data_IF_653130292216
#
_entry.id   IF_653130292216
#
_cell.length_a   1.000
_cell.length_b   1.000
_cell.length_c   1.000
_cell.angle_alpha   90.00
_cell.angle_beta   90.00
_cell.angle_gamma   90.00
#
_symmetry.space_group_name_H-M   'P 1'
#
loop_
_entity.id
_entity.type
_entity.pdbx_description
1 polymer ?
#
# COMPACT_ATOMS: atom_id res chain seq x y z
N UNK A 1 49.16 -1.82 -25.09
CA UNK A 1 48.97 -1.89 -23.51
C UNK A 1 47.94 -0.77 -22.97
N UNK A 2 47.04 -0.66 -23.90
CA UNK A 2 45.62 0.12 -23.76
C UNK A 2 44.44 -0.65 -23.74
N UNK A 3 43.99 -0.78 -22.12
CA UNK A 3 43.39 -2.16 -21.52
C UNK A 3 43.00 -1.48 -20.24
N UNK A 4 43.07 -0.69 -19.36
CA UNK A 4 43.06 -1.13 -18.24
C UNK A 4 42.31 0.42 -17.55
N UNK A 5 41.94 1.21 -18.70
CA UNK A 5 41.14 2.79 -17.79
C UNK A 5 39.89 2.40 -18.21
N UNK A 6 39.20 1.71 -18.70
CA UNK A 6 37.76 1.80 -18.87
C UNK A 6 36.81 1.01 -18.14
N UNK A 7 37.29 -0.16 -17.04
CA UNK A 7 36.83 -1.07 -16.36
C UNK A 7 36.76 -0.32 -15.16
N UNK A 8 37.33 1.00 -14.89
CA UNK A 8 37.24 1.74 -13.35
C UNK A 8 35.97 2.50 -13.40
N UNK A 9 35.49 3.02 -14.82
CA UNK A 9 34.29 3.87 -14.61
C UNK A 9 32.38 2.70 -14.78
N UNK A 10 32.36 1.65 -14.98
CA UNK A 10 31.53 1.26 -14.24
C UNK A 10 31.77 0.39 -12.67
N UNK A 11 32.19 1.08 -11.58
CA UNK A 11 31.37 1.17 -10.52
C UNK A 11 30.47 1.15 -10.44
N UNK A 12 29.54 0.67 -11.17
CA UNK A 12 27.45 0.65 -11.12
C UNK A 12 27.79 1.37 -9.52
N UNK A 13 27.15 2.80 -10.32
CA UNK A 13 26.19 3.16 -9.31
C UNK A 13 24.64 2.87 -8.95
N UNK A 14 24.60 2.16 -8.44
CA UNK A 14 23.67 1.53 -8.38
C UNK A 14 22.98 1.84 -7.27
N UNK A 15 22.54 3.26 -7.04
CA UNK A 15 22.31 4.04 -6.32
C UNK A 15 20.92 2.71 -5.19
N UNK A 16 21.15 2.66 -4.50
CA UNK A 16 20.54 1.65 -3.26
C UNK A 16 19.70 2.32 -2.75
N UNK A 17 18.59 1.66 -3.20
CA UNK A 17 17.21 2.56 -3.37
C UNK A 17 17.06 1.74 -1.79
N UNK A 18 16.76 2.95 -1.02
CA UNK A 18 16.19 2.62 0.41
C UNK A 18 15.23 1.40 0.68
N UNK A 19 15.86 0.68 1.46
CA UNK A 19 14.67 -0.53 1.92
C UNK A 19 13.62 -0.49 2.35
N UNK A 20 13.93 0.56 3.13
CA UNK A 20 12.40 1.44 3.82
C UNK A 20 11.43 1.68 3.01
N UNK A 21 12.28 2.70 1.58
CA UNK A 21 11.29 3.25 0.90
C UNK A 21 10.50 2.39 -0.08
N UNK A 22 11.61 1.32 -0.55
CA UNK A 22 10.52 -0.25 -1.30
C UNK A 22 9.81 -0.50 -0.56
N UNK A 23 9.63 -0.76 0.71
CA UNK A 23 8.61 -1.72 1.63
C UNK A 23 7.66 -0.62 1.46
N UNK A 24 7.19 0.55 2.15
CA UNK A 24 6.54 1.36 1.98
C UNK A 24 6.06 1.51 0.38
N UNK A 25 6.36 1.65 -0.55
CA UNK A 25 5.92 1.56 -1.50
C UNK A 25 4.64 0.37 -2.07
N UNK A 26 5.38 -0.97 -1.37
CA UNK A 26 4.77 -1.68 -1.57
C UNK A 26 3.23 -2.08 -0.75
N UNK A 27 3.41 -1.49 0.43
CA UNK A 27 2.24 -0.97 1.54
C UNK A 27 1.19 0.04 0.29
N UNK A 28 1.80 0.92 -0.35
CA UNK A 28 0.84 1.92 -0.78
C UNK A 28 0.02 1.29 -2.09
N UNK A 29 0.97 0.32 -2.81
CA UNK A 29 0.38 -0.36 -3.73
C UNK A 29 -0.69 -0.98 -3.30
N UNK A 30 -0.66 -2.07 -2.07
CA UNK A 30 -1.49 -2.77 -1.46
C UNK A 30 -2.78 -1.55 -1.28
N UNK A 31 -2.54 -0.52 -1.07
CA UNK A 31 -4.05 0.62 -0.72
C UNK A 31 -4.69 0.66 -1.88
N UNK A 32 -3.75 1.15 -2.89
CA UNK A 32 -4.07 1.68 -4.84
C UNK A 32 -5.17 0.39 -4.80
N UNK A 33 -4.40 -1.16 -4.72
CA UNK A 33 -5.03 -1.90 -4.97
C UNK A 33 -6.54 -2.54 -4.83
N UNK A 34 -6.70 -2.00 -3.27
CA UNK A 34 -7.94 -2.54 -2.51
C UNK A 34 -8.81 -1.16 -2.82
N UNK A 35 -8.42 -0.24 -3.11
CA UNK A 35 -9.24 1.55 -3.66
C UNK A 35 -10.06 0.59 -4.97
N UNK A 36 -9.40 -0.03 -5.96
CA UNK A 36 -9.04 -0.63 -7.04
C UNK A 36 -10.46 -1.44 -7.07
N UNK A 37 -10.26 -2.35 -6.37
CA UNK A 37 -11.00 -3.65 -5.92
C UNK A 37 -12.32 -3.67 -5.33
N UNK A 38 -12.50 -2.74 -4.34
CA UNK A 38 -13.77 -2.06 -3.85
C UNK A 38 -14.47 -1.20 -4.86
N UNK A 39 -13.75 -0.13 -5.61
CA UNK A 39 -14.86 0.28 -6.89
C UNK A 39 -15.44 -0.39 -7.19
N UNK A 40 -14.53 -1.80 -7.73
CA UNK A 40 -15.04 -2.63 -8.72
C UNK A 40 -16.11 -3.41 -8.15
N UNK A 41 -15.92 -4.26 -6.82
CA UNK A 41 -16.98 -4.84 -5.90
C UNK A 41 -18.34 -3.82 -5.74
N UNK A 42 -18.44 -2.72 -5.68
CA UNK A 42 -19.67 -1.67 -5.44
C UNK A 42 -19.91 -1.80 -6.99
N UNK A 43 -19.29 -1.59 -7.95
CA UNK A 43 -19.79 -1.68 -9.31
C UNK A 43 -21.03 -2.93 -9.83
N UNK A 44 -20.12 -4.12 -9.32
CA UNK A 44 -20.35 -5.08 -9.72
C UNK A 44 -21.84 -5.73 -9.01
N UNK A 45 -21.41 -5.68 -7.54
CA UNK A 45 -23.00 -5.10 -6.60
C UNK A 45 -24.18 -4.19 -7.12
N UNK A 46 -23.71 -3.41 -7.57
CA UNK A 46 -24.88 -2.27 -8.25
C UNK A 46 -25.42 -2.88 -9.37
N UNK A 47 -24.90 -3.30 -9.91
CA UNK A 47 -25.19 -4.45 -11.34
C UNK A 47 -26.33 -5.55 -10.87
N UNK A 48 -25.39 -6.24 -10.29
CA UNK A 48 -26.03 -7.30 -9.88
C UNK A 48 -27.76 -6.90 -9.28
N UNK A 49 -27.55 -5.99 -8.09
CA UNK A 49 -29.01 -5.44 -7.61
C UNK A 49 -29.82 -5.21 -8.68
N UNK A 50 -29.94 -4.31 -10.01
CA UNK A 50 -30.53 -4.04 -11.07
C UNK A 50 -30.95 -4.82 -11.67
N UNK A 51 -30.08 -5.58 -12.15
CA UNK A 51 -30.44 -6.92 -12.98
C UNK A 51 -30.75 -8.06 -12.75
N UNK A 52 -30.77 -8.54 -11.59
CA UNK A 52 -31.02 -9.70 -11.07
C UNK A 52 -32.27 -9.89 -9.86
N UNK A 53 -32.25 -8.53 -9.20
CA UNK A 53 -33.12 -8.14 -7.90
C UNK A 53 -31.66 -9.15 -6.43
N UNK A 54 -30.68 -8.93 -6.77
CA UNK A 54 -29.72 -9.70 -5.86
C UNK A 54 -30.08 -9.95 -4.84
N UNK A 55 -30.19 -8.72 -4.11
CA UNK A 55 -30.90 -8.45 -2.62
C UNK A 55 -31.99 -9.75 -2.57
N UNK A 56 -32.90 -9.88 -3.18
CA UNK A 56 -34.05 -10.81 -2.85
C UNK A 56 -33.31 -12.61 -3.39
N UNK A 57 -32.66 -12.44 -4.06
CA UNK A 57 -32.23 -13.99 -3.96
C UNK A 57 -31.54 -15.01 -3.05
N UNK A 58 -31.87 -16.18 -3.13
CA UNK A 58 -31.60 -17.31 -2.48
C UNK A 58 -30.03 -17.48 -2.46
N UNK A 59 -29.28 -17.60 -1.65
CA UNK A 59 -27.58 -18.51 -1.59
C UNK A 59 -27.85 -19.47 -2.82
N UNK A 60 -28.45 -20.12 -3.02
CA UNK A 60 -28.64 -21.19 -4.82
C UNK A 60 -28.73 -20.65 -5.83
N UNK A 61 -29.77 -19.43 -5.84
CA UNK A 61 -30.09 -18.44 -6.86
C UNK A 61 -28.59 -17.95 -7.18
N UNK A 62 -28.15 -17.34 -6.21
CA UNK A 62 -26.81 -16.55 -5.91
C UNK A 62 -25.78 -17.60 -6.77
N UNK A 63 -25.70 -18.54 -6.46
CA UNK A 63 -24.68 -19.53 -6.86
C UNK A 63 -24.66 -19.69 -8.48
N UNK A 64 -26.14 -19.15 -9.26
CA UNK A 64 -25.70 -19.89 -10.35
C UNK A 64 -25.76 -18.95 -11.57
N UNK A 65 -25.33 -17.40 -10.81
CA UNK A 65 -25.29 -15.91 -11.30
C UNK A 65 -23.28 -16.29 -11.66
N UNK A 66 -22.66 -16.18 -12.80
CA UNK A 66 -21.70 -16.50 -12.45
C UNK A 66 -20.63 -14.93 -12.08
N UNK A 67 -21.38 -13.61 -12.40
CA UNK A 67 -20.92 -12.61 -11.62
C UNK A 67 -20.72 -12.68 -10.41
N UNK A 68 -21.45 -13.53 -9.41
CA UNK A 68 -21.41 -13.85 -7.86
C UNK A 68 -19.83 -14.13 -7.70
N UNK A 69 -19.35 -15.31 -8.64
CA UNK A 69 -18.08 -15.86 -8.26
C UNK A 69 -16.95 -14.40 -8.36
N UNK A 70 -17.21 -13.44 -8.98
CA UNK A 70 -16.21 -12.06 -9.05
C UNK A 70 -15.98 -10.98 -7.95
N UNK A 71 -17.81 -11.11 -7.72
CA UNK A 71 -17.60 -10.72 -6.14
C UNK A 71 -16.67 -11.70 -4.89
N UNK A 72 -16.62 -13.20 -4.69
CA UNK A 72 -15.99 -13.73 -3.71
C UNK A 72 -14.80 -13.56 -4.19
N UNK A 73 -14.37 -13.58 -5.49
CA UNK A 73 -12.59 -13.64 -5.97
C UNK A 73 -12.23 -12.13 -5.10
N UNK A 74 -13.04 -11.23 -5.61
CA UNK A 74 -12.75 -10.03 -4.99
C UNK A 74 -12.28 -9.84 -3.44
N UNK A 75 -13.60 -10.45 -2.88
CA UNK A 75 -13.14 -10.68 -1.44
C UNK A 75 -12.19 -11.40 -1.30
N UNK A 76 -11.84 -12.19 -1.72
CA UNK A 76 -10.85 -13.17 -1.59
C UNK A 76 -9.92 -12.23 -1.78
N UNK A 77 -9.04 -12.02 -2.41
CA UNK A 77 -8.09 -10.93 -2.72
C UNK A 77 -8.08 -10.14 -1.79
N UNK A 78 -9.56 -9.03 -1.27
CA UNK A 78 -8.79 -8.04 -0.37
C UNK A 78 -8.13 -8.75 0.77
N UNK A 79 -8.82 -9.86 1.53
CA UNK A 79 -8.64 -10.84 2.59
C UNK A 79 -6.97 -11.39 2.57
N UNK A 80 -6.25 -11.85 0.81
CA UNK A 80 -4.77 -11.76 0.39
C UNK A 80 -4.24 -10.50 1.00
N UNK A 81 -4.76 -9.43 0.42
CA UNK A 81 -4.21 -8.25 0.57
C UNK A 81 -3.74 -7.84 2.28
N UNK A 82 -4.79 -7.90 2.94
CA UNK A 82 -5.18 -7.39 4.37
C UNK A 82 -3.76 -8.41 4.91
N UNK A 83 -3.61 -9.70 4.89
CA UNK A 83 -2.87 -10.62 5.40
C UNK A 83 -1.63 -10.25 4.40
N UNK A 84 -1.09 -9.81 3.64
CA UNK A 84 -0.26 -9.19 3.41
C UNK A 84 0.28 -7.74 3.77
N UNK A 85 -0.57 -7.42 3.65
CA UNK A 85 -0.02 -5.84 4.92
C UNK A 85 0.04 -6.41 6.31
N UNK A 86 -0.44 -7.12 6.93
CA UNK A 86 -0.43 -7.51 8.41
C UNK A 86 0.71 -8.06 8.57
N UNK A 87 1.57 -9.04 7.92
CA UNK A 87 2.96 -9.36 7.69
C UNK A 87 4.28 -8.41 7.50
N UNK A 88 3.78 -7.49 6.18
CA UNK A 88 4.41 -6.22 5.98
C UNK A 88 4.52 -5.33 7.28
N UNK A 89 3.45 -5.16 7.84
CA UNK A 89 3.40 -3.77 8.89
C UNK A 89 4.14 -4.35 10.61
N UNK A 90 4.15 -5.48 10.57
CA UNK A 90 5.43 -6.98 11.11
C UNK A 90 6.51 -6.40 11.10
N UNK A 91 7.09 -6.69 9.92
CA UNK A 91 8.27 -6.57 9.34
C UNK A 91 8.73 -5.28 9.07
N UNK A 92 7.88 -4.23 9.04
CA UNK A 92 8.50 -2.87 8.76
C UNK A 92 9.25 -2.36 9.79
N UNK A 93 9.42 -2.08 11.29
CA UNK A 93 10.26 -1.82 12.45
C UNK A 93 11.57 -2.37 11.85
N UNK A 94 11.67 -3.16 11.79
CA UNK A 94 12.72 -4.32 11.46
C UNK A 94 13.23 -3.76 10.04
N UNK A 95 12.96 -3.07 9.24
CA UNK A 95 13.54 -2.53 7.72
C UNK A 95 14.12 -1.46 8.35
N UNK A 96 15.46 -0.78 8.37
CA UNK A 96 16.11 0.50 8.55
C UNK A 96 16.04 1.31 7.32
N UNK A 97 15.30 2.41 8.01
CA UNK A 97 15.51 3.67 6.96
C UNK A 97 17.03 4.02 6.78
N UNK A 98 17.37 4.38 5.13
CA UNK A 98 18.55 5.08 5.10
C UNK A 98 18.83 6.15 4.34
N UNK A 99 17.26 6.57 4.04
CA UNK A 99 17.43 8.36 3.75
C UNK A 99 16.02 9.05 4.68
N UNK A 100 16.25 10.17 4.08
CA UNK A 100 15.18 10.66 4.95
C UNK A 100 13.42 10.42 4.33
N UNK A 101 13.79 10.10 2.76
CA UNK A 101 12.45 9.77 2.22
C UNK A 101 11.81 8.12 2.76
N UNK A 102 12.67 7.27 3.03
CA UNK A 102 12.46 6.02 3.90
C UNK A 102 11.89 6.51 5.55
N UNK A 103 12.46 6.90 5.96
CA UNK A 103 11.63 7.77 7.40
C UNK A 103 9.94 8.23 7.38
N UNK A 104 10.26 9.47 5.80
CA UNK A 104 8.88 9.97 5.96
C UNK A 104 8.70 8.65 5.17
N UNK A 105 8.40 7.67 4.84
CA UNK A 105 7.71 6.24 3.73
C UNK A 105 6.97 5.77 5.31
N UNK A 106 7.51 5.48 6.15
CA UNK A 106 7.77 4.98 7.30
C UNK A 106 6.49 5.67 8.39
N UNK A 107 6.75 6.70 8.42
CA UNK A 107 5.54 7.32 9.11
C UNK A 107 4.49 7.60 8.55
N UNK A 108 4.26 7.69 6.89
CA UNK A 108 3.03 7.97 6.37
C UNK A 108 2.36 6.40 6.53
N UNK A 109 3.32 5.10 7.01
CA UNK A 109 2.44 3.77 6.79
C UNK A 109 1.92 4.29 8.38
N UNK A 110 2.72 4.01 9.21
CA UNK A 110 1.72 4.58 10.50
C UNK A 110 0.73 5.80 10.59
N UNK A 111 0.89 6.74 9.71
CA UNK A 111 -0.68 7.83 9.42
C UNK A 111 -1.46 6.90 9.01
N UNK A 112 -1.60 5.66 7.85
CA UNK A 112 -2.38 5.19 7.50
C UNK A 112 -3.03 3.88 8.29
N UNK A 113 -1.86 3.31 9.20
CA UNK A 113 -2.60 2.22 10.10
C UNK A 113 -3.57 2.74 11.51
N UNK A 114 -2.80 3.79 11.87
CA UNK A 114 -3.56 4.29 13.21
C UNK A 114 -4.87 5.41 12.59
N UNK A 115 -5.86 4.63 13.02
CA UNK A 115 -7.20 5.67 12.24
C UNK A 115 -7.45 6.93 13.10
N UNK A 116 -8.10 8.21 12.62
CA UNK A 116 -8.23 9.07 13.25
C UNK A 116 -9.31 8.65 14.43
N UNK A 117 -10.86 8.05 13.80
CA UNK A 117 -11.45 7.56 14.65
C UNK A 117 -11.50 6.66 16.01
N UNK A 118 -9.75 6.09 16.18
CA UNK A 118 -9.53 5.44 17.22
C UNK A 118 -8.75 5.87 17.87
N UNK A 119 -8.07 7.11 17.70
CA UNK A 119 -6.83 7.69 18.30
C UNK A 119 -6.53 8.93 17.79
N UNK A 120 -7.63 9.71 17.91
CA UNK A 120 -7.09 11.45 16.67
C UNK A 120 -6.00 12.04 17.44
N UNK A 121 -5.41 11.64 18.98
CA UNK A 121 -4.29 12.33 19.66
C UNK A 121 -3.31 12.09 18.34
N UNK A 122 -2.82 10.84 18.70
CA UNK A 122 -2.09 9.76 18.12
C UNK A 122 -1.62 10.50 16.43
N UNK A 123 -2.91 10.07 15.69
CA UNK A 123 -3.19 10.26 14.44
C UNK A 123 -2.39 11.59 14.15
N UNK A 124 -3.08 13.01 15.11
CA UNK A 124 -2.20 14.27 14.49
C UNK A 124 -1.03 14.30 14.29
N UNK A 125 -0.53 13.73 15.76
CA UNK A 125 0.87 14.30 16.11
C UNK A 125 1.66 13.33 15.09
N UNK A 126 1.48 12.04 14.31
CA UNK A 126 2.61 11.30 13.52
C UNK A 126 2.46 12.10 12.52
N UNK A 127 1.00 12.52 11.44
CA UNK A 127 0.95 13.59 10.68
C UNK A 127 1.45 14.89 10.76
N UNK A 128 1.68 15.51 11.88
CA UNK A 128 2.85 17.04 12.13
C UNK A 128 4.14 16.66 12.09
N UNK A 129 4.45 15.05 12.72
CA UNK A 129 6.25 15.12 12.69
C UNK A 129 6.63 14.68 11.50
N UNK A 130 5.45 13.92 10.28
CA UNK A 130 5.87 13.70 9.05
C UNK A 130 5.97 14.96 8.27
N UNK A 131 4.84 15.81 8.83
CA UNK A 131 5.50 17.47 8.03
C UNK A 131 6.41 18.04 8.53
N UNK A 132 6.97 18.08 9.90
CA UNK A 132 7.89 18.62 10.24
C UNK A 132 9.10 18.15 9.27
N UNK A 133 9.43 16.56 9.39
CA UNK A 133 10.31 16.05 9.02
C UNK A 133 10.66 16.22 7.62
N UNK A 134 9.99 16.18 6.97
CA UNK A 134 9.19 16.14 5.04
C UNK A 134 10.42 18.06 5.21
N UNK A 135 9.71 19.01 6.00
CA UNK A 135 10.40 20.31 5.70
C UNK A 135 11.78 20.25 6.21
N UNK A 136 12.47 19.30 7.54
CA UNK A 136 13.65 19.68 7.79
C UNK A 136 14.56 18.61 6.36
N UNK A 137 13.97 17.61 5.95
CA UNK A 137 14.48 17.02 4.73
C UNK A 137 14.86 18.07 3.36
N UNK A 138 13.54 18.95 3.41
CA UNK A 138 14.11 19.90 2.29
C UNK A 138 15.11 20.84 2.39
N UNK A 139 15.14 21.35 4.05
CA UNK A 139 16.09 22.76 4.28
C UNK A 139 17.78 22.01 4.43
N UNK A 140 17.45 20.74 4.64
CA UNK A 140 18.94 19.98 4.42
C UNK A 140 19.91 19.56 3.12
N UNK A 141 18.93 19.42 2.17
CA UNK A 141 19.18 19.08 0.75
C UNK A 141 19.64 20.24 -0.27
N UNK A 142 19.52 21.32 0.53
CA UNK A 142 20.18 22.52 -0.20
C UNK A 142 21.57 22.80 0.38
#
# INVERSE_FOLDING_TARGET
MAGSALAAAAANSSVSVDPALQACNAWQAFHAECDGLIKRWQTLESYLIRQHNWRRLSRRQRAAIPEAFVLDAIDDRLDDIHDQQQQLLASLPLIYATTPRGIAAKLAVVASVVHREENAEAHELIVSVLADFRTLARITAQ
#
